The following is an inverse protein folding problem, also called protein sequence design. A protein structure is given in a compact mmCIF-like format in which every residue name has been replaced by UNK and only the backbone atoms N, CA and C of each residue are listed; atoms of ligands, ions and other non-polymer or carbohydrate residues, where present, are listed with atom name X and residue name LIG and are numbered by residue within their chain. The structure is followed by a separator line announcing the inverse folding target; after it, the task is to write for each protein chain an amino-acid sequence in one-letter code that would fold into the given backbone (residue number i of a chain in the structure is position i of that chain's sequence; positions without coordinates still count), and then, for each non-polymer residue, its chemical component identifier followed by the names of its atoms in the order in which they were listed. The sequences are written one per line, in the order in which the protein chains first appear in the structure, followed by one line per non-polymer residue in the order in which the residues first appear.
data_IF_341862574010
#
_entry.id   IF_341862574010
#
_cell.length_a   1.000
_cell.length_b   1.000
_cell.length_c   1.000
_cell.angle_alpha   90.00
_cell.angle_beta   90.00
_cell.angle_gamma   90.00
#
_symmetry.space_group_name_H-M   'P 1'
#
loop_
_entity.id
_entity.type
_entity.pdbx_description
1 polymer ?
#
# COMPACT_ATOMS: atom_id res chain seq x y z
N UNK A 1 26.00 14.38 29.28
CA UNK A 1 25.54 13.20 27.99
C UNK A 1 24.27 12.20 28.44
N UNK A 2 23.31 13.10 27.78
CA UNK A 2 21.68 12.84 28.24
C UNK A 2 21.45 11.54 27.40
N UNK A 3 21.00 10.39 27.88
CA UNK A 3 20.45 9.15 27.72
C UNK A 3 19.09 9.37 27.44
N UNK A 4 18.36 9.62 26.54
CA UNK A 4 16.95 9.94 26.30
C UNK A 4 16.72 8.91 25.67
N UNK A 5 16.17 7.03 26.66
CA UNK A 5 15.44 6.56 26.35
C UNK A 5 13.71 6.88 26.46
N UNK A 6 13.29 7.12 24.99
CA UNK A 6 12.28 7.71 24.25
C UNK A 6 11.38 6.24 24.36
N UNK A 7 10.50 5.53 24.77
CA UNK A 7 9.98 5.02 24.59
C UNK A 7 8.29 5.55 24.57
N UNK A 8 8.54 6.18 23.46
CA UNK A 8 6.88 6.76 23.07
C UNK A 8 5.90 5.30 22.78
N UNK A 9 4.83 4.82 23.86
CA UNK A 9 3.87 3.88 23.41
C UNK A 9 2.83 4.69 22.52
N UNK A 10 3.01 5.59 22.23
CA UNK A 10 2.17 6.94 22.05
C UNK A 10 2.42 7.58 20.04
N UNK A 11 1.56 7.29 19.95
CA UNK A 11 2.08 7.78 17.65
C UNK A 11 1.45 8.87 18.01
N UNK A 12 2.65 9.12 17.88
CA UNK A 12 3.02 11.16 18.07
C UNK A 12 2.20 12.12 17.01
N UNK A 13 1.06 11.46 16.07
CA UNK A 13 0.51 12.12 14.68
C UNK A 13 -1.13 11.75 15.25
N UNK A 14 -1.84 10.97 16.02
CA UNK A 14 -2.64 9.72 16.14
C UNK A 14 -3.96 11.40 15.95
N UNK A 15 -3.75 12.52 16.52
CA UNK A 15 -4.56 13.28 16.77
C UNK A 15 -4.32 14.80 16.01
N UNK A 16 -3.17 14.48 15.33
CA UNK A 16 -2.75 15.44 14.35
C UNK A 16 -3.07 15.50 12.79
N UNK A 17 -3.59 16.58 12.63
CA UNK A 17 -3.79 16.83 11.18
C UNK A 17 -2.58 16.64 9.87
N UNK A 18 -2.92 16.14 8.90
CA UNK A 18 -1.70 15.51 7.85
C UNK A 18 -0.92 16.55 7.59
N UNK A 19 -1.04 17.83 7.87
CA UNK A 19 0.02 19.36 7.78
C UNK A 19 0.55 18.91 9.12
N UNK A 20 0.66 18.52 10.08
CA UNK A 20 1.08 18.32 10.42
C UNK A 20 2.86 17.56 11.11
N UNK A 21 2.51 16.31 9.69
CA UNK A 21 3.02 15.15 10.24
C UNK A 21 4.60 15.67 9.91
N UNK A 22 4.91 16.83 8.34
CA UNK A 22 6.00 17.41 8.22
C UNK A 22 6.48 17.78 9.42
N UNK A 23 5.90 18.39 9.88
CA UNK A 23 6.76 18.93 11.59
C UNK A 23 6.87 18.41 12.30
N UNK A 24 6.30 17.46 12.68
CA UNK A 24 6.78 16.04 13.49
C UNK A 24 7.93 15.59 13.13
N UNK A 25 8.11 15.29 11.77
CA UNK A 25 9.25 14.68 11.15
C UNK A 25 10.43 15.30 11.31
N UNK A 26 10.05 16.87 10.94
CA UNK A 26 11.06 17.67 10.84
C UNK A 26 11.61 17.78 12.15
N UNK A 27 11.12 17.92 13.20
CA UNK A 27 11.32 18.15 14.80
C UNK A 27 12.19 16.38 14.94
N UNK A 28 11.43 15.70 14.76
CA UNK A 28 12.45 14.53 15.15
C UNK A 28 13.91 14.29 14.78
N UNK A 29 13.71 14.73 13.19
CA UNK A 29 14.94 14.85 12.83
C UNK A 29 15.78 15.93 13.35
N UNK A 30 15.62 16.97 13.50
CA UNK A 30 16.39 18.39 14.63
C UNK A 30 16.68 17.68 15.59
N UNK A 31 16.36 16.67 16.63
CA UNK A 31 16.13 16.20 17.71
C UNK A 31 16.75 15.16 18.19
N UNK A 32 16.87 14.15 17.05
CA UNK A 32 17.68 13.06 17.19
C UNK A 32 18.54 12.60 16.01
N UNK A 33 18.22 13.25 15.26
CA UNK A 33 19.63 12.79 13.92
C UNK A 33 20.15 14.28 13.87
N UNK A 34 21.49 14.59 13.41
CA UNK A 34 22.62 15.17 13.29
C UNK A 34 23.93 14.71 12.30
N UNK A 35 24.35 16.02 11.96
CA UNK A 35 25.77 15.33 11.00
C UNK A 35 26.94 15.76 12.18
N UNK A 36 27.61 14.53 11.77
CA UNK A 36 29.15 14.98 12.67
C UNK A 36 29.94 15.63 12.13
N UNK A 37 31.47 15.71 12.08
CA UNK A 37 32.10 16.74 11.92
C UNK A 37 32.28 15.97 10.03
N UNK A 38 32.66 15.37 9.89
CA UNK A 38 32.61 14.50 8.72
C UNK A 38 31.64 15.04 7.57
N UNK A 39 30.20 15.69 8.06
CA UNK A 39 29.15 15.37 7.12
C UNK A 39 28.26 14.29 7.20
N UNK A 40 28.52 13.20 8.21
CA UNK A 40 28.20 11.96 7.94
C UNK A 40 26.82 12.18 8.88
N UNK A 41 25.61 11.53 8.36
CA UNK A 41 24.72 11.23 9.57
C UNK A 41 24.70 10.52 10.83
N UNK A 42 24.34 11.05 11.81
CA UNK A 42 24.34 10.37 13.42
C UNK A 42 23.35 10.00 13.96
N UNK A 43 23.35 9.55 14.85
CA UNK A 43 21.65 9.96 16.10
C UNK A 43 22.71 10.75 17.49
N UNK A 44 22.17 11.18 17.59
CA UNK A 44 22.12 12.02 19.15
C UNK A 44 21.70 10.82 20.31
N UNK A 45 21.08 9.81 20.42
CA UNK A 45 20.80 9.09 20.97
C UNK A 45 21.42 7.71 20.90
N UNK A 46 21.37 6.92 21.86
CA UNK A 46 21.72 5.49 21.73
C UNK A 46 21.23 4.57 21.18
N UNK A 47 19.76 4.68 21.36
CA UNK A 47 18.73 4.00 20.70
C UNK A 47 17.19 4.97 20.70
N UNK A 48 16.99 4.86 19.56
CA UNK A 48 15.67 5.24 18.90
C UNK A 48 13.97 4.48 18.66
N UNK A 49 13.14 4.73 19.51
CA UNK A 49 12.45 3.75 19.36
C UNK A 49 10.78 4.29 19.29
N UNK A 50 10.29 4.48 17.65
CA UNK A 50 9.29 4.89 17.01
C UNK A 50 7.94 3.75 16.94
N UNK A 51 6.91 3.71 17.18
CA UNK A 51 5.75 3.35 16.49
C UNK A 51 5.05 4.22 16.48
N UNK A 52 4.02 4.16 14.82
CA UNK A 52 2.95 4.43 14.25
C UNK A 52 2.16 3.61 13.40
N UNK A 53 1.10 4.03 13.56
CA UNK A 53 -0.02 3.25 12.88
C UNK A 53 -0.30 4.25 11.27
N UNK A 54 0.03 5.46 11.13
CA UNK A 54 0.33 5.86 10.35
C UNK A 54 1.13 6.01 9.09
N UNK A 55 0.63 5.31 8.12
CA UNK A 55 1.81 4.89 7.23
C UNK A 55 2.61 6.21 6.27
N UNK A 56 2.04 7.31 6.13
CA UNK A 56 2.15 8.09 5.22
C UNK A 56 3.89 8.68 6.31
N UNK A 57 3.57 8.89 7.80
CA UNK A 57 4.28 9.03 8.59
C UNK A 57 5.43 7.83 8.66
N UNK A 58 5.34 7.19 8.69
CA UNK A 58 6.02 6.00 8.63
C UNK A 58 6.88 6.14 7.69
N UNK A 59 6.22 6.33 6.16
CA UNK A 59 7.60 6.17 4.72
C UNK A 59 8.69 7.73 5.21
N UNK A 60 8.07 8.71 5.91
CA UNK A 60 8.66 10.01 5.93
C UNK A 60 9.94 9.63 6.99
N UNK A 61 9.38 8.78 8.13
CA UNK A 61 10.05 8.10 8.98
C UNK A 61 11.57 6.97 8.37
N UNK A 62 10.85 6.34 7.63
CA UNK A 62 12.23 5.80 6.65
C UNK A 62 13.02 6.36 5.73
N UNK A 63 12.67 7.65 5.46
CA UNK A 63 13.83 8.39 4.83
C UNK A 63 14.82 8.90 6.00
N UNK A 64 14.45 8.89 6.98
CA UNK A 64 15.32 10.11 7.88
C UNK A 64 16.99 8.80 7.55
N UNK A 65 18.17 9.69 7.99
CA UNK A 65 19.21 8.73 7.52
C UNK A 65 19.97 8.59 9.51
N UNK A 66 20.26 8.06 10.02
CA UNK A 66 20.96 6.66 9.22
C UNK A 66 20.47 5.64 8.69
N UNK A 67 19.97 5.43 7.51
CA UNK A 67 19.08 3.91 6.98
C UNK A 67 19.76 2.63 6.75
N UNK A 68 21.06 2.33 7.00
CA UNK A 68 21.73 1.31 7.15
C UNK A 68 21.67 0.31 8.05
N UNK A 69 21.31 -0.90 8.06
CA UNK A 69 21.41 -1.63 9.14
C UNK A 69 22.79 -1.51 9.56
N UNK A 70 23.60 -2.11 10.76
CA UNK A 70 23.06 -2.41 11.51
C UNK A 70 21.72 -1.44 12.58
N UNK A 71 22.13 -0.04 12.03
CA UNK A 71 21.52 0.87 12.95
C UNK A 71 19.70 1.36 12.32
N UNK A 72 19.32 0.30 11.79
CA UNK A 72 17.70 1.10 11.69
C UNK A 72 17.27 -0.69 11.35
N UNK A 73 15.86 -1.16 12.36
CA UNK A 73 15.07 -2.18 12.65
C UNK A 73 14.12 -1.84 12.05
N UNK A 74 13.19 -2.43 11.28
CA UNK A 74 11.73 -1.78 11.10
C UNK A 74 11.13 -4.02 11.66
N UNK A 75 10.05 -3.11 12.69
CA UNK A 75 9.04 -3.97 12.93
C UNK A 75 7.73 -4.13 12.40
N UNK A 76 6.97 -4.97 12.41
CA UNK A 76 5.27 -4.79 12.49
C UNK A 76 4.54 -5.17 13.60
N UNK A 77 3.84 -4.99 14.50
CA UNK A 77 2.88 -5.07 15.26
C UNK A 77 1.78 -5.60 14.56
N UNK A 78 1.53 -6.85 15.15
CA UNK A 78 0.01 -7.73 14.50
C UNK A 78 -1.05 -7.91 15.87
N UNK A 79 -2.36 -7.54 15.79
CA UNK A 79 -2.99 -7.82 16.89
C UNK A 79 -3.03 -9.49 16.42
N UNK A 80 -3.12 -10.17 17.49
CA UNK A 80 -3.74 -11.45 17.07
C UNK A 80 -4.79 -11.86 18.02
N UNK A 81 -5.35 -11.44 18.81
CA UNK A 81 -6.65 -11.46 19.71
C UNK A 81 -7.04 -9.90 20.56
N UNK A 82 -8.11 -9.48 20.73
CA UNK A 82 -8.39 -8.46 21.56
C UNK A 82 -7.35 -8.31 22.82
N UNK A 83 -6.57 -8.89 23.09
CA UNK A 83 -5.97 -8.86 24.32
C UNK A 83 -4.30 -9.23 24.09
N UNK A 84 -3.87 -9.73 22.66
CA UNK A 84 -2.34 -10.09 22.61
C UNK A 84 -1.78 -9.35 21.33
N UNK A 85 -0.51 -8.72 20.91
CA UNK A 85 -0.32 -8.45 19.93
C UNK A 85 0.77 -9.30 19.90
N UNK A 86 1.79 -9.56 18.78
CA UNK A 86 3.01 -10.06 18.32
C UNK A 86 3.40 -8.90 17.46
N UNK A 87 5.12 -8.69 17.82
CA UNK A 87 5.87 -8.28 17.31
C UNK A 87 6.87 -9.14 16.12
N UNK A 88 6.74 -8.39 15.37
CA UNK A 88 7.33 -9.90 13.72
C UNK A 88 8.13 -9.00 13.18
N UNK A 89 8.92 -9.09 11.88
CA UNK A 89 9.78 -8.43 11.37
C UNK A 89 8.77 -7.83 10.51
N UNK A 90 8.62 -6.46 9.38
CA UNK A 90 8.14 -5.72 8.71
C UNK A 90 7.89 -6.75 7.53
N UNK A 91 6.75 -7.16 6.93
CA UNK A 91 6.40 -7.65 5.57
C UNK A 91 7.26 -6.37 4.76
N UNK A 92 7.93 -7.27 3.37
CA UNK A 92 8.54 -7.24 2.50
C UNK A 92 7.34 -6.11 2.10
N UNK A 93 6.58 -6.23 1.45
CA UNK A 93 5.55 -5.36 0.93
C UNK A 93 5.63 -4.29 1.03
N UNK A 94 5.55 -3.56 2.81
CA UNK A 94 5.15 -2.90 3.36
C UNK A 94 7.10 -1.75 3.39
N UNK A 95 7.81 -2.76 3.00
CA UNK A 95 8.72 -2.32 2.92
C UNK A 95 9.52 -1.93 1.55
N UNK A 96 8.61 -1.84 0.72
CA UNK A 96 9.32 -1.61 -0.45
C UNK A 96 8.14 -0.39 -1.33
N UNK A 97 6.80 -0.88 -0.91
CA UNK A 97 6.37 0.01 -1.42
C UNK A 97 6.19 1.19 -0.57
N UNK A 98 6.71 2.14 -1.23
CA UNK A 98 5.89 3.87 -0.58
C UNK A 98 4.45 4.54 -0.98
N UNK A 99 4.28 3.91 -1.52
CA UNK A 99 2.95 4.11 -1.85
C UNK A 99 1.51 2.96 -1.82
N UNK A 100 0.26 3.30 -1.27
CA UNK A 100 -0.81 2.04 -1.31
C UNK A 100 -1.12 1.54 -3.04
N UNK A 101 -0.87 2.31 -3.65
CA UNK A 101 -1.57 2.17 -5.73
C UNK A 101 -0.58 1.36 -6.07
N UNK A 102 1.13 1.05 -5.63
CA UNK A 102 2.39 0.04 -5.90
C UNK A 102 1.75 -1.08 -5.18
N UNK A 103 1.59 -0.95 -3.86
CA UNK A 103 0.88 -2.18 -3.47
C UNK A 103 -0.34 -2.85 -4.17
N UNK A 104 -1.15 -2.24 -4.57
CA UNK A 104 -2.67 -2.54 -4.94
C UNK A 104 -2.20 -3.02 -6.57
N UNK A 105 -1.28 -2.84 -7.18
CA UNK A 105 -0.87 -3.10 -8.39
C UNK A 105 0.11 -4.57 -8.08
N UNK A 106 0.95 -4.57 -7.50
CA UNK A 106 1.58 -5.83 -7.22
C UNK A 106 0.73 -6.84 -7.15
N UNK A 107 -0.08 -6.32 -5.84
CA UNK A 107 -1.13 -7.64 -5.54
C UNK A 107 -1.84 -8.29 -6.94
N UNK A 108 -2.65 -7.51 -8.04
CA UNK A 108 -3.18 -7.76 -9.10
C UNK A 108 -2.31 -8.16 -9.64
N UNK A 109 -1.22 -8.05 -10.27
CA UNK A 109 0.22 -8.53 -11.18
C UNK A 109 0.61 -9.83 -10.56
N UNK A 110 0.64 -10.36 -9.51
CA UNK A 110 1.32 -11.47 -8.70
C UNK A 110 -0.17 -12.34 -9.14
N UNK A 111 -1.39 -12.05 -8.93
CA UNK A 111 -2.36 -12.89 -9.52
C UNK A 111 -2.63 -13.50 -10.92
N UNK A 112 -2.77 -12.21 -11.69
CA UNK A 112 -2.40 -12.30 -13.57
C UNK A 112 -1.15 -13.29 -13.27
N UNK A 113 -0.22 -13.80 -12.95
CA UNK A 113 1.10 -14.58 -12.90
C UNK A 113 1.46 -15.33 -12.46
N UNK A 114 0.01 -15.88 -11.39
CA UNK A 114 -0.15 -16.52 -10.36
C UNK A 114 -0.20 -18.23 -10.98
N UNK A 115 0.22 -19.11 -10.79
CA UNK A 115 -0.08 -20.48 -11.70
C UNK A 115 -0.99 -21.30 -10.81
N UNK A 116 -1.42 -20.99 -9.85
CA UNK A 116 -2.71 -21.25 -8.82
C UNK A 116 -3.31 -19.90 -8.51
N UNK A 117 -4.31 -20.15 -9.24
CA UNK A 117 -5.51 -18.53 -9.28
C UNK A 117 -6.26 -18.56 -8.07
N UNK A 118 -6.53 -20.35 -7.24
CA UNK A 118 -7.13 -20.30 -6.04
C UNK A 118 -6.59 -20.38 -4.60
N UNK A 119 -5.37 -19.84 -4.90
CA UNK A 119 -4.36 -19.55 -3.63
C UNK A 119 -5.47 -18.46 -3.02
N UNK A 120 -5.54 -19.34 -1.26
CA UNK A 120 -6.24 -17.68 -0.45
C UNK A 120 -6.02 -17.02 -0.10
N UNK A 121 -4.61 -16.89 -0.28
CA UNK A 121 -4.21 -15.31 0.39
C UNK A 121 -4.23 -14.97 -0.78
N UNK A 122 -4.08 -14.82 -1.71
CA UNK A 122 -4.43 -14.09 -3.11
C UNK A 122 -5.95 -13.50 -2.95
N UNK A 123 -7.07 -14.66 -3.42
CA UNK A 123 -8.13 -14.00 -3.25
C UNK A 123 -9.08 -13.73 -2.37
N UNK A 124 -8.11 -13.61 -0.98
CA UNK A 124 -8.35 -12.75 -0.18
C UNK A 124 -8.01 -11.47 -0.48
N UNK A 125 -7.07 -10.99 -0.89
CA UNK A 125 -6.64 -9.28 -1.07
C UNK A 125 -6.88 -8.85 -2.10
N UNK A 126 -7.17 -9.52 -3.46
CA UNK A 126 -7.21 -9.56 -4.85
C UNK A 126 -8.77 -8.64 -5.09
N UNK A 127 -9.96 -8.61 -4.74
CA UNK A 127 -11.35 -7.59 -4.72
C UNK A 127 -11.26 -6.63 -3.99
N UNK A 128 -10.43 -6.22 -3.37
CA UNK A 128 -10.22 -4.63 -2.64
C UNK A 128 -8.69 -4.46 -3.60
N UNK A 129 -8.02 -5.16 -3.89
CA UNK A 129 -6.87 -4.42 -4.21
C UNK A 129 -7.04 -4.06 -6.13
N UNK A 130 -8.49 -4.66 -6.71
CA UNK A 130 -8.52 -4.25 -7.59
C UNK A 130 -9.59 -3.06 -7.87
N UNK A 131 -10.39 -3.07 -6.55
CA UNK A 131 -11.19 -1.90 -6.34
C UNK A 131 -10.69 -0.54 -6.20
N UNK A 132 -10.02 -0.85 -4.84
CA UNK A 132 -9.25 0.44 -4.67
C UNK A 132 -8.58 0.63 -5.75
N UNK A 133 -7.36 0.23 -6.58
CA UNK A 133 -6.53 0.37 -7.80
C UNK A 133 -7.46 1.05 -8.70
N UNK A 134 -8.60 0.37 -9.16
CA UNK A 134 -9.25 1.07 -10.08
C UNK A 134 -10.59 2.47 -9.99
N UNK A 135 -10.39 2.51 -8.96
CA UNK A 135 -10.72 3.88 -7.97
C UNK A 135 -9.52 5.46 -7.94
N UNK A 136 -8.81 4.71 -7.92
CA UNK A 136 -7.26 5.33 -8.18
C UNK A 136 -6.82 6.05 -9.36
N UNK A 137 -6.67 4.82 -9.99
CA UNK A 137 -6.15 5.06 -11.21
C UNK A 137 -7.12 5.85 -12.04
N UNK A 138 -8.50 5.44 -12.35
CA UNK A 138 -9.33 6.08 -12.95
C UNK A 138 -9.70 7.57 -12.57
N UNK A 139 -9.66 7.73 -11.01
CA UNK A 139 -9.46 9.04 -10.64
C UNK A 139 -8.46 10.33 -11.21
N UNK A 140 -7.40 9.59 -11.28
CA UNK A 140 -5.66 9.76 -11.58
C UNK A 140 -5.94 10.45 -13.09
N UNK A 141 -6.54 9.50 -13.83
CA UNK A 141 -7.07 10.20 -15.44
C UNK A 141 -8.21 11.03 -15.68
N UNK A 142 -9.29 10.91 -15.10
CA UNK A 142 -10.01 12.08 -14.85
C UNK A 142 -10.56 12.52 -13.56
N UNK A 143 -10.27 13.26 -13.02
CA UNK A 143 -10.24 14.11 -11.81
C UNK A 143 -11.27 14.85 -11.70
N UNK A 144 -12.51 14.65 -11.87
CA UNK A 144 -13.50 15.01 -11.97
C UNK A 144 -14.77 14.78 -10.88
N UNK A 145 -15.04 15.07 -10.00
CA UNK A 145 -15.92 14.84 -9.02
C UNK A 145 -17.51 15.06 -8.94
N UNK A 146 -17.77 15.97 -10.25
CA UNK A 146 -19.16 16.30 -10.68
C UNK A 146 -19.31 15.32 -11.65
N UNK A 147 -20.27 14.71 -11.55
CA UNK A 147 -20.48 13.38 -12.65
C UNK A 147 -20.06 12.72 -13.30
N UNK A 148 -18.97 12.12 -12.57
CA UNK A 148 -18.19 10.95 -12.96
C UNK A 148 -18.06 10.00 -11.90
N UNK A 149 -18.86 8.97 -11.70
CA UNK A 149 -18.53 7.66 -10.86
C UNK A 149 -17.74 6.93 -11.07
N UNK A 150 -17.08 6.00 -10.13
CA UNK A 150 -16.29 5.09 -10.55
C UNK A 150 -16.16 4.52 -12.23
N UNK A 151 -17.58 3.95 -12.20
CA UNK A 151 -18.31 3.34 -13.46
C UNK A 151 -18.02 4.22 -14.17
N UNK A 152 -18.64 5.37 -14.61
CA UNK A 152 -18.27 6.03 -15.52
C UNK A 152 -17.16 6.50 -16.29
N UNK A 153 -16.05 6.39 -15.40
CA UNK A 153 -14.70 7.06 -15.12
C UNK A 153 -14.62 5.82 -16.28
N UNK A 154 -14.51 4.28 -15.71
CA UNK A 154 -13.94 2.82 -16.04
C UNK A 154 -15.01 3.31 -17.30
N UNK A 155 -15.58 2.82 -17.87
CA UNK A 155 -16.53 2.95 -19.09
C UNK A 155 -15.30 4.11 -20.05
N UNK A 156 -15.53 5.10 -19.67
CA UNK A 156 -14.56 5.97 -20.32
C UNK A 156 -13.52 5.98 -21.04
N UNK A 157 -12.64 4.98 -20.11
CA UNK A 157 -11.25 4.61 -19.90
C UNK A 157 -10.85 3.52 -20.62
N UNK A 158 -11.79 2.15 -20.36
CA UNK A 158 -11.51 0.93 -20.58
C UNK A 158 -12.59 0.83 -21.42
N UNK A 159 -13.73 1.38 -21.89
CA UNK A 159 -15.16 1.06 -23.18
C UNK A 159 -15.69 0.00 -22.47
N UNK A 160 -16.80 0.10 -22.72
CA UNK A 160 -18.09 -0.51 -22.00
C UNK A 160 -18.00 -1.97 -21.81
N UNK A 161 -17.21 -2.89 -22.96
CA UNK A 161 -17.76 -4.25 -22.64
C UNK A 161 -16.32 -4.68 -21.45
N UNK A 162 -15.21 -4.14 -21.12
CA UNK A 162 -14.26 -4.70 -20.47
C UNK A 162 -14.70 -3.61 -19.07
N UNK A 163 -15.31 -2.66 -19.01
CA UNK A 163 -15.85 -1.81 -17.57
C UNK A 163 -16.92 -2.58 -16.82
N UNK A 164 -17.36 -2.81 -17.77
CA UNK A 164 -18.80 -4.36 -16.84
C UNK A 164 -17.74 -5.48 -16.59
N UNK A 165 -17.08 -5.76 -16.93
CA UNK A 165 -16.62 -7.05 -16.78
C UNK A 165 -15.73 -6.51 -15.12
N UNK A 166 -14.65 -5.62 -15.29
CA UNK A 166 -14.27 -4.74 -13.66
C UNK A 166 -14.99 -4.83 -12.74
N UNK A 167 -15.97 -3.91 -13.55
CA UNK A 167 -17.34 -3.40 -12.21
C UNK A 167 -18.16 -4.36 -11.50
N UNK A 168 -18.49 -5.63 -12.30
CA UNK A 168 -18.80 -6.61 -11.53
C UNK A 168 -17.78 -7.19 -10.45
N UNK A 169 -16.39 -7.09 -10.53
CA UNK A 169 -16.03 -7.55 -9.52
C UNK A 169 -16.02 -6.59 -8.24
N UNK A 170 -15.81 -5.21 -8.54
CA UNK A 170 -15.92 -4.16 -7.85
C UNK A 170 -16.88 -4.14 -7.02
N UNK A 171 -18.21 -4.54 -7.65
CA UNK A 171 -19.49 -4.26 -7.04
C UNK A 171 -19.86 -5.63 -5.87
N UNK A 172 -19.79 -6.78 -6.98
CA UNK A 172 -20.14 -8.30 -6.20
C UNK A 172 -19.26 -8.34 -5.13
N UNK A 173 -17.92 -8.26 -5.22
CA UNK A 173 -16.81 -8.50 -4.04
C UNK A 173 -16.55 -7.48 -2.85
N UNK A 174 -17.22 -6.35 -2.99
CA UNK A 174 -17.34 -4.87 -1.86
C UNK A 174 -17.96 -5.29 -0.70
N UNK A 175 -18.28 -6.66 -0.22
CA UNK A 175 -18.98 -7.07 0.78
C UNK A 175 -17.85 -8.21 1.33
N UNK A 176 -17.82 -7.91 2.65
CA UNK A 176 -17.03 -8.52 3.50
C UNK A 176 -17.36 -10.23 3.89
N UNK A 177 -18.61 -10.51 3.51
CA UNK A 177 -19.61 -11.30 3.50
C UNK A 177 -19.42 -12.88 2.28
N UNK A 178 -18.91 -11.98 1.22
CA UNK A 178 -18.26 -12.69 0.15
C UNK A 178 -17.23 -13.80 -0.11
N UNK A 179 -16.11 -13.66 0.80
CA UNK A 179 -15.05 -14.03 0.79
C UNK A 179 -15.44 -15.48 0.50
N UNK A 180 -16.27 -16.38 1.76
CA UNK A 180 -16.80 -17.96 1.51
C UNK A 180 -17.04 -18.60 0.24
N UNK A 181 -17.67 -17.30 -0.35
CA UNK A 181 -18.36 -17.77 -1.62
C UNK A 181 -17.25 -17.80 -3.00
N UNK A 182 -16.72 -17.32 -2.51
CA UNK A 182 -15.55 -17.17 -3.92
C UNK A 182 -14.27 -18.64 -3.47
N UNK A 183 -14.09 -19.05 -2.80
CA UNK A 183 -13.23 -20.13 -2.06
C UNK A 183 -14.24 -21.43 -2.66
N UNK A 184 -15.14 -21.78 -2.87
CA UNK A 184 -15.85 -22.82 -3.41
C UNK A 184 -16.23 -22.73 -4.92
N UNK A 185 -15.57 -21.65 -5.63
CA UNK A 185 -16.61 -21.34 -6.97
C UNK A 185 -16.05 -21.13 -7.86
N UNK A 186 -15.28 -22.14 -8.52
CA UNK A 186 -14.11 -21.73 -9.63
C UNK A 186 -14.64 -20.71 -10.80
N UNK A 187 -16.53 -20.59 -10.93
CA UNK A 187 -16.22 -20.08 -12.11
C UNK A 187 -15.94 -18.31 -11.55
N UNK A 188 -16.69 -18.00 -10.59
CA UNK A 188 -15.93 -16.73 -9.90
C UNK A 188 -13.98 -16.59 -9.96
N UNK A 189 -13.51 -17.71 -9.93
CA UNK A 189 -12.27 -17.01 -9.93
C UNK A 189 -12.00 -17.07 -11.54
N UNK A 190 -12.89 -17.74 -12.40
CA UNK A 190 -12.42 -17.13 -13.46
C UNK A 190 -12.83 -15.97 -14.30
N UNK A 191 -14.07 -15.53 -13.82
CA UNK A 191 -14.51 -14.08 -13.65
C UNK A 191 -13.54 -12.86 -13.25
N UNK A 192 -12.99 -13.43 -12.42
CA UNK A 192 -11.46 -12.36 -11.76
C UNK A 192 -10.82 -12.05 -12.70
N UNK A 193 -10.13 -13.30 -12.93
CA UNK A 193 -9.46 -13.41 -14.25
C UNK A 193 -9.55 -12.79 -15.10
N UNK A 194 -10.86 -12.88 -15.69
CA UNK A 194 -11.01 -12.18 -16.92
C UNK A 194 -11.14 -10.82 -16.37
N UNK A 195 -11.73 -10.43 -15.46
CA UNK A 195 -11.40 -8.72 -15.00
C UNK A 195 -10.39 -8.22 -14.71
N UNK A 196 -9.27 -8.86 -14.22
CA UNK A 196 -7.81 -8.13 -13.63
C UNK A 196 -7.32 -8.26 -15.34
N UNK A 197 -7.87 -9.47 -16.35
CA UNK A 197 -6.62 -8.82 -17.73
C UNK A 197 -7.16 -7.91 -18.46
N UNK A 198 -8.73 -7.74 -18.17
CA UNK A 198 -8.67 -7.01 -19.14
C UNK A 198 -8.36 -5.43 -18.48
N UNK A 199 -8.71 -5.33 -16.91
CA UNK A 199 -8.15 -4.28 -16.22
C UNK A 199 -6.59 -3.89 -16.52
N UNK A 200 -5.70 -4.89 -16.38
CA UNK A 200 -4.27 -4.64 -17.24
C UNK A 200 -3.66 -4.75 -18.02
N UNK A 201 -4.91 -5.11 -19.13
CA UNK A 201 -4.52 -5.11 -20.66
C UNK A 201 -5.12 -3.42 -20.97
N UNK A 202 -5.93 -3.11 -20.45
CA UNK A 202 -6.57 -1.57 -21.02
C UNK A 202 -5.64 -0.27 -20.41
N UNK A 203 -4.61 -0.77 -19.19
CA UNK A 203 -3.38 0.08 -18.94
C UNK A 203 -2.51 -0.21 -19.82
N UNK A 204 -2.29 -1.02 -20.24
CA UNK A 204 -1.24 -1.62 -21.11
C UNK A 204 -1.19 -0.76 -22.14
N UNK A 205 -2.43 -1.01 -23.24
CA UNK A 205 -2.36 -0.46 -24.26
C UNK A 205 -2.67 1.15 -23.94
N UNK A 206 -3.69 1.48 -22.68
CA UNK A 206 -3.96 2.92 -23.33
C UNK A 206 -2.38 4.18 -22.51
N UNK A 207 -1.97 3.00 -21.76
CA UNK A 207 -1.17 4.39 -20.81
C UNK A 207 0.20 2.89 -20.97
N UNK A 208 0.99 3.05 -22.01
CA UNK A 208 2.26 2.24 -21.73
C UNK A 208 3.51 2.78 -20.81
N UNK A 209 4.03 4.17 -20.57
CA UNK A 209 4.68 4.44 -19.62
C UNK A 209 4.34 4.42 -18.83
N UNK A 210 2.94 4.30 -17.69
CA UNK A 210 2.95 4.30 -16.65
C UNK A 210 2.65 2.55 -16.38
N UNK A 211 2.16 1.73 -17.30
CA UNK A 211 2.33 0.44 -17.36
C UNK A 211 4.03 -0.19 -17.22
N UNK A 212 4.59 0.20 -18.06
CA UNK A 212 5.99 0.11 -17.53
C UNK A 212 6.82 0.52 -16.21
N UNK A 213 6.16 1.58 -16.34
CA UNK A 213 6.55 1.93 -14.53
C UNK A 213 5.90 1.28 -13.60
N UNK A 214 4.81 0.70 -13.30
CA UNK A 214 4.35 -0.04 -12.30
C UNK A 214 4.64 -1.66 -12.72
N UNK A 215 4.99 -2.25 -13.65
CA UNK A 215 5.68 -3.14 -13.83
C UNK A 215 7.34 -3.52 -13.03
N UNK A 216 8.13 -1.88 -13.99
CA UNK A 216 9.68 -2.21 -13.30
C UNK A 216 9.71 -2.30 -11.59
N UNK A 217 8.39 -1.54 -11.20
CA UNK A 217 8.25 -1.50 -9.93
C UNK A 217 7.72 -2.58 -9.03
N UNK A 218 6.95 -3.62 -9.64
CA UNK A 218 6.28 -4.78 -9.28
C UNK A 218 7.40 -6.24 -9.40
N UNK A 219 8.20 -5.59 -10.31
CA UNK A 219 9.42 -6.92 -10.25
C UNK A 219 10.55 -6.81 -9.46
N UNK A 220 10.93 -5.83 -9.50
CA UNK A 220 12.00 -5.52 -8.17
C UNK A 220 12.01 -5.67 -6.62
#
# INVERSE_FOLDING_TARGET
MCCVELCTNADPISSLDSNHIFQVTAAIRKIFFGKNGAGAWSTNCKQFFLSTHNFQFFDLIRELEPKRPPRAALYFIRKISPTQSMLGNMPASLCKYSSEYHFLFETIYKFRNAQDKGSHELLMLLPNAVRRFTELYTYSRIPSDIDYSVDRRAETLFGSEPAKRILIILHYFSHANNFDRIIGNNELIFDMEHAVNDLLSAIEINDPHHWRALVQAASN
#
